data_IF_656561974086
#
_entry.id   IF_656561974086
#
_cell.length_a   1.000
_cell.length_b   1.000
_cell.length_c   1.000
_cell.angle_alpha   90.00
_cell.angle_beta   90.00
_cell.angle_gamma   90.00
#
_symmetry.space_group_name_H-M   'P 1'
#
loop_
_entity.id
_entity.type
_entity.pdbx_description
1 polymer ?
#
# COMPACT_ATOMS: atom_id res chain seq x y z
N UNK A 1 78.73 -28.01 9.35
CA UNK A 1 78.67 -28.93 10.41
C UNK A 1 78.54 -28.76 11.51
N UNK A 2 77.20 -29.18 11.92
CA UNK A 2 77.14 -30.45 13.08
C UNK A 2 77.29 -30.06 14.34
N UNK A 3 76.55 -29.94 15.26
CA UNK A 3 75.25 -30.82 15.57
C UNK A 3 74.57 -30.63 17.02
N UNK A 4 73.61 -29.84 17.79
CA UNK A 4 72.61 -30.73 18.39
C UNK A 4 72.78 -31.27 19.79
N UNK A 5 71.31 -31.34 20.55
CA UNK A 5 70.82 -31.67 21.77
C UNK A 5 71.21 -30.29 23.00
N UNK A 6 70.25 -30.53 23.70
CA UNK A 6 68.97 -30.81 23.87
C UNK A 6 68.45 -30.08 25.30
N UNK A 7 67.38 -29.15 25.10
CA UNK A 7 65.97 -29.16 26.15
C UNK A 7 66.13 -29.41 27.38
N UNK A 8 65.52 -28.58 28.04
CA UNK A 8 64.68 -28.91 28.81
C UNK A 8 64.24 -27.63 30.08
N UNK A 9 62.92 -27.16 29.76
CA UNK A 9 62.18 -26.62 30.92
C UNK A 9 62.25 -24.94 31.60
N UNK A 10 61.19 -23.99 31.02
CA UNK A 10 60.42 -23.57 32.33
C UNK A 10 59.41 -22.78 31.39
N UNK A 11 58.11 -23.38 31.35
CA UNK A 11 56.77 -22.74 31.25
C UNK A 11 56.17 -21.55 31.63
N UNK A 12 55.62 -20.44 30.22
CA UNK A 12 54.69 -19.90 30.59
C UNK A 12 54.44 -18.61 31.37
N UNK A 13 55.12 -17.76 31.25
CA UNK A 13 54.51 -16.51 31.36
C UNK A 13 53.05 -16.02 30.90
N UNK A 14 51.97 -15.47 31.92
CA UNK A 14 50.94 -14.74 31.01
C UNK A 14 49.76 -14.62 31.89
N UNK A 15 49.67 -14.88 33.06
CA UNK A 15 48.00 -14.82 33.52
C UNK A 15 48.13 -14.69 34.79
N UNK A 16 47.66 -12.99 36.13
CA UNK A 16 46.38 -12.79 35.47
C UNK A 16 46.19 -11.45 36.66
N UNK A 17 45.95 -10.41 36.15
CA UNK A 17 46.14 -9.09 36.73
C UNK A 17 44.46 -8.55 36.87
N UNK A 18 43.80 -9.44 38.13
CA UNK A 18 42.57 -8.87 38.98
C UNK A 18 42.79 -9.24 40.10
N UNK A 19 42.46 -7.93 40.49
CA UNK A 19 42.51 -8.34 42.29
C UNK A 19 41.06 -8.59 42.86
N UNK A 20 40.68 -9.66 43.00
CA UNK A 20 39.76 -9.99 43.91
C UNK A 20 40.21 -10.99 44.97
N UNK A 21 39.62 -10.61 46.39
CA UNK A 21 40.42 -11.59 47.04
C UNK A 21 39.41 -12.81 47.28
N UNK A 22 40.82 -14.14 47.37
CA UNK A 22 40.31 -15.03 47.66
C UNK A 22 39.56 -15.49 49.11
N UNK A 23 38.52 -16.33 49.27
CA UNK A 23 37.80 -16.67 50.36
C UNK A 23 38.60 -17.79 51.26
N UNK A 24 39.69 -17.51 51.48
CA UNK A 24 40.32 -18.02 52.76
C UNK A 24 41.32 -17.29 53.95
N UNK A 25 41.08 -16.04 53.71
CA UNK A 25 41.38 -15.71 55.09
C UNK A 25 40.23 -15.22 56.25
N UNK A 26 40.95 -15.37 57.56
CA UNK A 26 40.63 -15.61 58.71
C UNK A 26 39.22 -14.01 58.92
N UNK A 27 37.80 -13.69 59.28
CA UNK A 27 37.39 -12.90 59.17
C UNK A 27 37.79 -11.52 60.40
N UNK A 28 38.49 -10.49 60.06
CA UNK A 28 38.85 -9.83 61.22
C UNK A 28 37.86 -8.94 61.83
N UNK A 29 37.16 -9.44 62.98
CA UNK A 29 36.41 -8.83 64.01
C UNK A 29 36.66 -7.17 64.78
N UNK A 30 37.03 -6.75 63.85
CA UNK A 30 36.93 -5.14 63.37
C UNK A 30 35.54 -4.70 63.24
N UNK A 31 35.00 -4.21 64.31
CA UNK A 31 34.00 -2.98 63.88
C UNK A 31 34.42 -2.03 63.18
N UNK A 32 33.81 -1.12 62.55
CA UNK A 32 34.70 0.29 62.12
C UNK A 32 34.05 0.95 62.99
N UNK A 33 34.23 1.82 64.01
CA UNK A 33 34.60 3.00 64.87
C UNK A 33 34.23 4.28 63.93
N UNK A 34 32.95 4.69 63.76
CA UNK A 34 32.68 6.00 63.62
C UNK A 34 33.40 7.51 64.35
N UNK A 35 34.40 7.89 63.68
CA UNK A 35 34.99 9.43 64.33
C UNK A 35 33.88 9.91 64.64
N UNK A 36 33.48 10.24 66.03
CA UNK A 36 33.09 11.60 66.51
C UNK A 36 33.65 12.59 66.43
N UNK A 37 33.70 13.37 65.04
CA UNK A 37 33.94 14.57 65.18
C UNK A 37 33.98 14.87 63.47
N UNK A 38 32.91 15.64 63.26
CA UNK A 38 32.91 16.44 62.16
C UNK A 38 30.87 16.35 62.05
N UNK A 39 30.81 17.50 62.00
CA UNK A 39 29.70 18.72 62.46
C UNK A 39 28.76 18.59 60.70
N UNK A 40 28.80 17.75 59.97
CA UNK A 40 28.56 18.14 58.79
C UNK A 40 27.67 17.14 57.45
N UNK A 41 27.40 16.06 58.67
CA UNK A 41 26.85 14.80 58.20
C UNK A 41 25.53 14.56 58.42
N UNK A 42 24.61 15.41 59.34
CA UNK A 42 23.45 15.26 59.63
C UNK A 42 21.76 16.31 59.04
N UNK A 43 22.83 16.55 58.06
CA UNK A 43 21.71 17.51 57.79
C UNK A 43 21.39 16.87 56.25
N UNK A 44 21.74 15.77 55.89
CA UNK A 44 21.00 15.01 54.82
C UNK A 44 19.79 14.21 54.96
N UNK A 45 19.93 13.68 56.19
CA UNK A 45 18.19 12.97 56.61
C UNK A 45 17.33 13.83 57.66
N UNK A 46 17.60 14.79 57.72
CA UNK A 46 16.58 16.01 57.94
C UNK A 46 15.89 16.64 56.93
N UNK A 47 16.09 16.66 55.56
CA UNK A 47 15.51 16.87 54.48
C UNK A 47 14.15 16.33 54.02
N UNK A 48 14.57 14.62 54.33
CA UNK A 48 13.07 13.74 54.03
C UNK A 48 12.26 13.70 54.76
N UNK A 49 12.07 14.69 55.84
CA UNK A 49 10.67 14.88 56.46
C UNK A 49 9.96 15.76 56.13
N UNK A 50 10.37 16.65 55.35
CA UNK A 50 9.39 17.54 54.28
C UNK A 50 9.01 16.85 53.57
N UNK A 51 7.43 16.33 53.75
CA UNK A 51 6.45 15.80 52.20
C UNK A 51 6.86 16.77 51.23
N UNK A 52 5.74 16.06 50.13
CA UNK A 52 6.02 16.85 49.18
C UNK A 52 5.45 17.91 48.90
N UNK A 53 6.16 19.11 48.69
CA UNK A 53 5.62 20.55 48.25
C UNK A 53 4.69 20.72 47.39
N UNK A 54 3.55 21.01 47.15
CA UNK A 54 2.77 21.40 46.11
C UNK A 54 2.96 23.06 46.04
N UNK A 55 2.46 23.12 44.60
CA UNK A 55 3.15 24.16 43.65
C UNK A 55 2.60 25.74 44.29
N UNK A 56 1.69 25.27 45.29
CA UNK A 56 0.53 26.67 45.85
C UNK A 56 1.24 27.36 47.07
N UNK A 57 2.69 26.39 47.62
CA UNK A 57 3.14 26.82 49.09
C UNK A 57 3.60 28.40 48.87
N UNK A 58 3.35 29.38 49.52
CA UNK A 58 3.53 30.60 49.87
C UNK A 58 5.27 30.68 49.86
N UNK A 59 6.16 30.95 49.09
CA UNK A 59 7.65 31.09 49.47
C UNK A 59 7.78 32.52 50.06
N UNK A 60 8.82 32.33 50.88
CA UNK A 60 9.26 33.60 51.79
C UNK A 60 10.20 34.41 50.52
N UNK A 61 10.34 35.77 50.79
CA UNK A 61 11.01 36.44 49.90
C UNK A 61 12.71 36.48 50.44
N UNK A 62 13.30 36.24 50.37
CA UNK A 62 14.81 37.28 50.22
C UNK A 62 15.93 36.38 48.83
N UNK A 63 15.77 37.51 48.15
CA UNK A 63 16.36 37.29 47.48
C UNK A 63 18.31 37.45 47.33
N UNK A 64 19.03 36.40 47.00
CA UNK A 64 20.34 36.89 46.68
C UNK A 64 20.63 36.53 45.06
N UNK A 65 21.28 37.16 44.66
CA UNK A 65 21.88 36.95 43.25
C UNK A 65 23.04 36.64 42.99
N UNK A 66 22.84 35.66 42.16
CA UNK A 66 23.89 34.89 42.04
C UNK A 66 24.15 33.60 41.28
N UNK A 67 24.71 33.65 39.82
CA UNK A 67 24.99 32.11 39.00
C UNK A 67 23.91 31.47 38.84
N UNK A 68 23.37 31.83 37.46
CA UNK A 68 23.59 31.09 35.97
C UNK A 68 23.09 29.78 36.00
N UNK A 69 22.31 29.66 35.11
CA UNK A 69 21.69 28.61 34.02
C UNK A 69 21.30 26.91 34.69
N UNK A 70 19.98 27.00 35.03
CA UNK A 70 19.12 25.69 34.84
C UNK A 70 17.64 26.22 35.16
N UNK A 71 17.10 26.77 34.34
CA UNK A 71 15.54 26.35 34.71
C UNK A 71 14.39 26.71 33.60
N UNK A 72 14.28 26.61 32.13
CA UNK A 72 13.03 26.54 31.38
C UNK A 72 12.36 25.66 32.23
N UNK A 73 11.05 26.08 33.21
CA UNK A 73 9.95 25.22 33.02
C UNK A 73 8.97 24.44 32.35
N UNK A 74 9.00 23.37 31.88
CA UNK A 74 7.80 22.98 30.95
C UNK A 74 6.62 24.03 30.68
N UNK A 75 6.25 24.26 29.56
CA UNK A 75 5.21 25.05 29.35
C UNK A 75 4.10 23.90 29.64
N UNK A 76 3.16 24.63 30.76
CA UNK A 76 1.73 23.61 30.92
C UNK A 76 0.98 23.81 29.52
N UNK A 77 0.62 22.67 29.15
CA UNK A 77 -0.29 22.20 28.27
C UNK A 77 -1.48 21.96 29.03
N UNK A 78 -2.69 23.07 28.81
CA UNK A 78 -4.06 22.90 29.45
C UNK A 78 -4.19 22.13 28.81
N UNK A 79 -4.61 21.19 29.36
CA UNK A 79 -5.44 20.29 28.54
C UNK A 79 -6.95 19.95 28.92
N UNK A 80 -7.75 21.34 28.31
CA UNK A 80 -9.04 21.62 28.53
C UNK A 80 -9.92 20.08 28.16
N UNK A 81 -10.29 19.22 29.14
CA UNK A 81 -11.16 18.38 28.46
C UNK A 81 -12.76 18.40 28.72
N UNK A 82 -13.41 19.21 27.80
CA UNK A 82 -14.43 19.44 27.91
C UNK A 82 -14.91 20.67 27.90
N UNK A 83 -15.15 20.92 26.31
CA UNK A 83 -15.92 22.61 25.86
C UNK A 83 -16.34 22.45 24.46
N UNK A 84 -18.54 22.15 24.69
CA UNK A 84 -19.47 22.22 23.68
C UNK A 84 -18.96 21.70 22.51
N UNK A 85 -20.06 20.26 22.50
CA UNK A 85 -20.23 20.23 20.83
C UNK A 85 -21.13 20.39 19.70
N UNK A 86 -20.32 21.08 18.54
CA UNK A 86 -21.46 21.17 17.46
C UNK A 86 -20.54 21.45 16.63
N UNK A 87 -20.97 20.86 15.69
CA UNK A 87 -20.05 20.14 14.35
C UNK A 87 -18.61 20.04 14.33
N UNK A 88 -18.56 18.82 14.94
CA UNK A 88 -16.90 17.72 14.78
C UNK A 88 -18.03 17.45 13.41
N UNK A 89 -18.10 17.10 11.86
CA UNK A 89 -17.89 16.83 11.03
C UNK A 89 -17.09 15.27 11.19
N UNK A 90 -17.33 14.34 11.20
CA UNK A 90 -16.62 12.76 11.15
C UNK A 90 -16.09 12.73 9.81
N UNK A 91 -16.12 13.97 8.56
CA UNK A 91 -14.85 13.47 7.90
C UNK A 91 -14.16 14.77 7.84
N UNK A 92 -14.12 15.41 8.50
CA UNK A 92 -13.19 16.50 8.38
C UNK A 92 -11.73 16.29 8.51
N UNK A 93 -10.89 15.56 7.63
CA UNK A 93 -9.36 15.54 7.88
C UNK A 93 -9.06 16.76 8.16
N UNK A 94 -8.42 16.57 9.62
CA UNK A 94 -7.33 17.74 9.87
C UNK A 94 -6.48 18.38 9.10
N UNK A 95 -6.89 19.68 8.10
CA UNK A 95 -6.20 20.28 7.27
C UNK A 95 -4.25 20.51 7.50
N UNK A 96 -3.34 19.56 7.22
CA UNK A 96 -1.87 19.75 7.11
C UNK A 96 -2.07 20.73 6.61
N UNK A 97 -1.15 21.71 7.03
CA UNK A 97 -0.78 22.78 6.44
C UNK A 97 0.12 23.23 4.92
N UNK A 98 -1.22 23.74 4.23
CA UNK A 98 -0.89 24.43 2.57
C UNK A 98 -0.96 23.07 2.00
N UNK A 99 -2.67 22.53 1.74
CA UNK A 99 -3.29 21.67 0.64
C UNK A 99 -2.89 23.30 -0.60
N UNK A 100 -3.23 24.15 -0.84
CA UNK A 100 -3.38 25.05 -1.95
C UNK A 100 -2.34 25.15 -2.27
N UNK A 101 -1.24 25.66 -1.89
CA UNK A 101 0.16 25.96 -2.32
C UNK A 101 0.77 24.39 -3.22
N UNK A 102 0.79 23.16 -2.54
CA UNK A 102 0.90 21.88 -3.53
C UNK A 102 -0.43 21.42 -4.36
N UNK A 103 -1.21 22.04 -4.24
CA UNK A 103 -2.39 21.66 -5.31
C UNK A 103 -1.57 22.75 -6.96
N UNK A 104 -1.75 24.29 -6.60
CA UNK A 104 -1.17 25.18 -6.72
C UNK A 104 0.03 24.61 -8.77
N UNK A 105 1.12 24.25 -7.39
CA UNK A 105 2.12 23.61 -7.89
C UNK A 105 2.20 22.55 -8.64
N UNK A 106 1.45 21.47 -8.68
CA UNK A 106 0.88 20.60 -9.32
C UNK A 106 0.40 20.53 -10.15
N UNK A 107 -0.64 21.58 -10.16
CA UNK A 107 -1.57 22.10 -11.39
C UNK A 107 -0.71 22.73 -12.58
N UNK A 108 0.38 23.38 -11.78
CA UNK A 108 1.48 24.00 -12.94
C UNK A 108 2.73 22.88 -13.31
N UNK A 109 2.95 22.04 -12.72
CA UNK A 109 3.13 21.18 -13.64
C UNK A 109 3.05 19.71 -14.28
N UNK A 110 1.85 19.55 -13.81
CA UNK A 110 0.65 18.59 -14.62
C UNK A 110 0.45 19.80 -16.04
N UNK A 111 0.25 20.56 -16.28
CA UNK A 111 0.40 21.79 -16.93
C UNK A 111 1.96 21.70 -18.27
N UNK A 112 2.48 21.62 -17.51
CA UNK A 112 3.79 21.68 -18.16
C UNK A 112 4.49 20.18 -18.64
N UNK A 113 3.97 18.82 -18.34
CA UNK A 113 3.98 17.26 -18.55
C UNK A 113 3.29 17.43 -20.00
N UNK A 114 2.19 18.40 -20.16
CA UNK A 114 1.09 17.92 -21.19
C UNK A 114 1.83 19.00 -22.35
N UNK A 115 2.85 19.66 -21.68
CA UNK A 115 3.64 20.42 -23.25
C UNK A 115 5.23 19.77 -23.25
N UNK A 116 5.65 18.88 -22.79
CA UNK A 116 6.46 18.10 -23.07
C UNK A 116 6.42 16.65 -23.84
N UNK A 117 5.15 16.41 -23.67
CA UNK A 117 4.94 14.79 -24.18
C UNK A 117 4.60 15.05 -25.44
N UNK A 118 4.71 15.54 -26.52
CA UNK A 118 3.84 15.72 -27.70
C UNK A 118 5.20 15.77 -28.98
N UNK A 119 5.77 14.69 -29.28
CA UNK A 119 6.11 14.03 -30.21
C UNK A 119 5.37 12.97 -30.59
N UNK A 120 4.55 12.95 -32.18
CA UNK A 120 4.22 12.13 -32.77
C UNK A 120 4.79 10.58 -32.46
N UNK A 121 5.63 10.58 -32.05
CA UNK A 121 6.39 9.51 -32.21
C UNK A 121 5.68 8.33 -30.97
N UNK A 122 5.47 9.27 -30.09
CA UNK A 122 5.60 8.61 -28.87
C UNK A 122 3.67 8.24 -28.59
N UNK A 123 2.67 8.83 -29.22
CA UNK A 123 1.48 8.48 -29.61
C UNK A 123 1.68 7.27 -30.23
N UNK A 124 1.85 7.16 -31.76
CA UNK A 124 2.49 6.13 -32.27
C UNK A 124 2.69 4.80 -31.65
N UNK A 125 4.11 4.99 -30.67
CA UNK A 125 4.77 3.96 -30.08
C UNK A 125 3.72 3.36 -28.84
N UNK A 126 2.55 4.47 -28.36
CA UNK A 126 1.45 4.32 -27.47
C UNK A 126 0.26 3.38 -27.99
N UNK A 127 -0.15 3.77 -29.04
CA UNK A 127 -0.52 3.06 -29.63
C UNK A 127 -0.40 1.79 -30.41
N UNK A 128 0.29 1.40 -30.95
CA UNK A 128 0.88 0.66 -31.29
C UNK A 128 1.18 -0.35 -30.11
N UNK A 129 1.42 -0.24 -28.68
CA UNK A 129 1.59 -1.29 -27.79
C UNK A 129 0.59 -1.89 -27.31
N UNK A 130 -0.74 -0.80 -27.13
CA UNK A 130 -1.76 -0.96 -26.85
C UNK A 130 -2.35 -2.21 -27.48
N UNK A 131 -2.37 -2.13 -29.01
CA UNK A 131 -2.75 -2.62 -30.12
C UNK A 131 -2.61 -4.13 -30.05
N UNK A 132 -0.70 -4.10 -29.83
CA UNK A 132 -0.71 -5.13 -29.61
C UNK A 132 -0.79 -6.37 -28.42
N UNK A 133 -0.86 -5.75 -27.23
CA UNK A 133 -1.38 -6.22 -25.98
C UNK A 133 -2.77 -6.72 -25.79
N UNK A 134 -3.43 -5.74 -26.96
CA UNK A 134 -4.96 -5.84 -26.23
C UNK A 134 -5.81 -6.99 -27.77
N UNK A 135 -4.17 -7.53 -28.80
CA UNK A 135 -4.80 -8.39 -29.98
C UNK A 135 -3.94 -9.75 -29.28
N UNK A 136 -2.80 -9.63 -28.47
CA UNK A 136 -2.24 -10.78 -27.63
C UNK A 136 -3.74 -11.16 -26.98
N UNK A 137 -4.32 -10.72 -26.31
CA UNK A 137 -5.36 -10.85 -24.73
C UNK A 137 -6.14 -11.32 -25.86
N UNK A 138 -6.85 -11.06 -26.58
CA UNK A 138 -8.04 -11.22 -27.06
C UNK A 138 -7.45 -12.86 -28.14
N UNK A 139 -6.04 -12.86 -29.01
CA UNK A 139 -5.76 -14.98 -29.05
C UNK A 139 -5.51 -15.41 -28.44
N UNK A 140 -4.91 -14.84 -26.96
CA UNK A 140 -4.86 -15.76 -25.79
C UNK A 140 -6.37 -16.70 -25.44
N UNK A 141 -7.60 -15.28 -25.52
CA UNK A 141 -8.63 -15.61 -25.14
C UNK A 141 -9.58 -16.66 -26.16
N UNK A 142 -8.75 -16.71 -26.85
CA UNK A 142 -9.53 -17.37 -28.37
C UNK A 142 -9.02 -18.74 -28.37
N UNK A 143 -7.84 -19.23 -28.29
CA UNK A 143 -6.70 -20.06 -27.99
C UNK A 143 -7.39 -21.05 -27.01
N UNK A 144 -7.32 -21.33 -25.38
CA UNK A 144 -7.70 -21.66 -24.63
C UNK A 144 -8.02 -21.19 -23.21
N UNK A 145 -8.58 -21.73 -22.77
CA UNK A 145 -8.60 -21.62 -21.12
C UNK A 145 -7.60 -21.57 -20.58
N UNK A 146 -6.57 -22.44 -20.72
CA UNK A 146 -5.51 -22.60 -19.80
C UNK A 146 -4.09 -21.27 -20.22
N UNK A 147 -4.48 -20.99 -21.90
CA UNK A 147 -3.92 -20.00 -22.19
C UNK A 147 -4.15 -18.49 -21.48
N UNK A 148 -5.56 -18.56 -20.97
CA UNK A 148 -6.28 -17.47 -20.90
C UNK A 148 -5.65 -17.23 -18.93
N UNK A 149 -5.76 -18.21 -18.29
CA UNK A 149 -5.36 -18.50 -16.88
C UNK A 149 -3.66 -17.56 -17.33
N UNK A 150 -3.17 -18.05 -18.18
CA UNK A 150 -1.71 -17.96 -17.93
C UNK A 150 -1.41 -16.25 -18.00
N UNK A 151 -2.21 -15.83 -19.22
CA UNK A 151 -2.16 -14.90 -19.42
C UNK A 151 -2.54 -13.84 -17.96
N UNK A 152 -3.77 -13.85 -17.59
CA UNK A 152 -3.80 -13.53 -16.43
C UNK A 152 -2.94 -13.26 -15.29
N UNK A 153 -2.82 -14.51 -15.10
CA UNK A 153 -1.47 -14.66 -13.99
C UNK A 153 0.03 -13.55 -13.98
N UNK A 154 0.09 -13.94 -15.54
CA UNK A 154 1.27 -13.02 -16.04
C UNK A 154 1.59 -11.49 -15.56
N UNK A 155 0.00 -10.94 -16.10
CA UNK A 155 -0.54 -9.29 -15.73
C UNK A 155 -0.44 -9.46 -14.84
N UNK A 156 -1.18 -9.94 -13.48
CA UNK A 156 -1.15 -9.89 -12.18
C UNK A 156 0.09 -9.64 -11.59
N UNK A 157 1.23 -10.75 -11.86
CA UNK A 157 2.67 -10.77 -11.39
C UNK A 157 2.95 -9.90 -11.93
N UNK A 158 2.68 -8.92 -12.91
CA UNK A 158 3.67 -7.74 -13.33
C UNK A 158 3.13 -6.89 -13.04
N UNK A 159 1.70 -6.30 -12.77
CA UNK A 159 0.85 -5.52 -12.05
C UNK A 159 1.34 -5.55 -10.74
N UNK A 160 1.82 -6.22 -10.06
CA UNK A 160 1.90 -6.79 -8.61
C UNK A 160 3.19 -6.32 -8.13
N UNK A 161 4.53 -6.49 -9.67
CA UNK A 161 5.63 -6.21 -9.02
C UNK A 161 6.29 -4.55 -9.31
N UNK A 162 5.31 -4.21 -10.05
CA UNK A 162 5.01 -2.45 -9.89
C UNK A 162 4.86 -1.73 -8.99
N UNK A 163 3.17 -2.64 -8.43
CA UNK A 163 2.96 -2.00 -6.90
C UNK A 163 3.83 -1.70 -5.78
N UNK A 164 4.56 -3.33 -5.74
CA UNK A 164 5.31 -3.60 -4.49
C UNK A 164 6.88 -2.61 -5.07
N UNK A 165 7.63 -2.68 -6.26
CA UNK A 165 7.90 -1.64 -6.41
C UNK A 165 7.77 -0.23 -6.36
N UNK A 166 7.02 0.44 -6.59
CA UNK A 166 6.87 1.64 -5.95
C UNK A 166 6.78 1.74 -4.62
N UNK A 167 6.28 0.73 -3.83
CA UNK A 167 6.15 0.87 -2.13
C UNK A 167 7.62 1.05 -1.90
N UNK A 168 8.55 0.11 -2.42
CA UNK A 168 9.71 0.03 -1.91
C UNK A 168 10.38 1.42 -2.40
N UNK A 169 10.37 2.20 -3.35
CA UNK A 169 11.01 3.05 -3.97
C UNK A 169 9.97 4.80 -2.83
N UNK A 170 9.45 4.43 -2.07
CA UNK A 170 8.44 5.88 -1.03
C UNK A 170 9.11 5.49 0.36
N UNK A 171 10.12 4.05 0.40
CA UNK A 171 10.41 3.50 1.85
C UNK A 171 9.65 2.46 2.61
N UNK A 172 8.66 2.05 2.01
CA UNK A 172 8.36 0.78 3.00
C UNK A 172 9.04 -0.87 2.70
N UNK A 173 9.19 -1.37 3.31
CA UNK A 173 9.39 -2.58 2.98
C UNK A 173 8.89 -3.90 3.11
N UNK A 174 8.06 -3.94 2.56
CA UNK A 174 7.20 -4.85 2.32
C UNK A 174 7.84 -6.64 1.94
N UNK A 175 7.09 -7.56 2.28
CA UNK A 175 7.58 -8.67 2.11
C UNK A 175 6.81 -8.96 0.68
N UNK A 176 7.69 -8.83 -0.25
CA UNK A 176 7.28 -8.29 -2.02
C UNK A 176 7.13 -9.98 -2.30
N UNK A 177 8.32 -10.45 -2.05
CA UNK A 177 8.25 -12.16 -2.64
C UNK A 177 6.63 -12.79 -1.95
N UNK A 178 6.94 -12.59 -0.87
CA UNK A 178 5.33 -13.36 -0.41
C UNK A 178 4.30 -12.95 -0.75
N UNK A 179 4.12 -11.03 -1.12
CA UNK A 179 2.98 -10.63 -1.93
C UNK A 179 2.83 -10.94 -3.52
N UNK A 180 4.16 -11.30 -3.93
CA UNK A 180 3.71 -11.56 -5.29
C UNK A 180 3.79 -12.81 -5.88
N UNK A 181 3.87 -13.83 -4.96
CA UNK A 181 4.09 -15.18 -4.69
C UNK A 181 2.52 -15.36 -4.15
N UNK A 182 2.07 -14.97 -3.37
CA UNK A 182 0.20 -14.73 -2.74
C UNK A 182 -0.36 -14.28 -4.70
N UNK A 183 0.30 -13.32 -4.54
CA UNK A 183 -1.05 -12.80 -6.15
C UNK A 183 -0.90 -13.73 -7.35
N UNK A 184 0.65 -14.69 -7.38
CA UNK A 184 0.31 -15.39 -8.70
C UNK A 184 -0.43 -17.38 -8.21
N UNK A 185 -0.61 -17.42 -6.54
CA UNK A 185 -0.98 -18.52 -6.40
C UNK A 185 -2.74 -17.88 -6.09
N UNK A 186 -3.02 -16.82 -6.07
CA UNK A 186 -4.53 -16.44 -6.27
C UNK A 186 -5.15 -16.96 -7.46
N UNK A 187 -4.84 -16.87 -8.56
CA UNK A 187 -5.54 -17.10 -9.85
C UNK A 187 -5.55 -18.66 -9.89
N UNK A 188 -4.08 -19.16 -10.03
CA UNK A 188 -3.98 -20.70 -9.90
C UNK A 188 -5.05 -21.07 -9.37
N UNK A 189 -4.61 -21.43 -7.52
CA UNK A 189 -5.32 -21.61 -6.41
C UNK A 189 -7.26 -21.97 -7.32
N UNK A 190 -7.44 -20.81 -7.37
CA UNK A 190 -9.00 -20.79 -7.68
C UNK A 190 -8.93 -21.46 -9.31
N UNK A 191 -8.48 -21.78 -9.70
CA UNK A 191 -8.59 -22.61 -11.13
C UNK A 191 -8.78 -23.95 -11.00
N UNK A 192 -8.14 -24.33 -10.04
CA UNK A 192 -8.69 -25.60 -9.50
C UNK A 192 -9.37 -26.28 -8.57
N UNK A 193 -9.72 -25.13 -7.71
CA UNK A 193 -10.87 -25.29 -6.56
C UNK A 193 -11.38 -24.18 -6.41
N UNK A 194 -11.45 -23.28 -7.12
CA UNK A 194 -13.02 -22.30 -7.70
C UNK A 194 -12.79 -21.34 -6.21
N UNK A 195 -14.14 -20.33 -6.10
CA UNK A 195 -14.59 -19.49 -5.31
C UNK A 195 -13.23 -19.42 -3.88
N UNK A 196 -13.68 -21.05 -2.94
CA UNK A 196 -13.34 -21.18 -1.76
C UNK A 196 -11.55 -21.02 -1.47
N UNK A 197 -10.98 -21.28 -2.67
CA UNK A 197 -9.19 -21.14 -2.84
C UNK A 197 -9.48 -19.84 -2.40
N UNK A 198 -9.75 -18.73 -2.33
CA UNK A 198 -9.52 -17.07 -2.05
C UNK A 198 -9.09 -17.44 -0.95
N UNK A 199 -10.24 -17.27 0.11
CA UNK A 199 -9.94 -17.14 1.47
C UNK A 199 -9.00 -18.28 2.17
N UNK A 200 -8.94 -19.47 1.71
CA UNK A 200 -7.70 -20.31 1.95
C UNK A 200 -6.28 -19.43 1.49
N UNK A 201 -6.12 -19.03 0.67
CA UNK A 201 -5.02 -17.95 -0.31
C UNK A 201 -4.87 -16.70 0.81
N UNK A 202 -5.51 -16.34 1.23
CA UNK A 202 -5.68 -14.88 1.94
C UNK A 202 -5.36 -15.16 2.96
N UNK A 203 -6.12 -16.13 3.98
CA UNK A 203 -5.22 -16.86 5.01
C UNK A 203 -4.03 -17.15 5.18
N UNK A 204 -3.41 -18.26 4.19
CA UNK A 204 -2.22 -18.41 4.48
C UNK A 204 -0.92 -17.30 4.44
N UNK A 205 -1.25 -16.09 3.61
CA UNK A 205 -0.58 -15.29 3.10
C UNK A 205 -0.90 -14.09 4.44
N UNK A 206 -1.36 -14.01 4.90
CA UNK A 206 -1.93 -13.36 6.55
C UNK A 206 -0.60 -14.29 7.18
N UNK A 207 -1.26 -15.47 7.95
CA UNK A 207 -0.40 -15.94 8.37
C UNK A 207 1.62 -16.07 8.36
N UNK A 208 2.20 -16.33 7.06
CA UNK A 208 2.93 -16.31 6.36
C UNK A 208 3.79 -14.84 6.28
N UNK A 209 2.86 -13.58 5.96
CA UNK A 209 2.92 -12.39 6.22
C UNK A 209 3.48 -12.16 7.89
N UNK A 210 2.26 -12.76 8.75
CA UNK A 210 3.10 -12.27 10.20
C UNK A 210 4.16 -12.85 10.64
N UNK A 211 4.64 -14.42 10.28
CA UNK A 211 5.70 -15.02 10.19
C UNK A 211 6.90 -14.92 10.05
N UNK A 212 6.91 -14.11 8.11
CA UNK A 212 7.70 -13.12 7.60
C UNK A 212 8.89 -12.21 8.78
N UNK A 213 7.52 -11.16 9.54
CA UNK A 213 7.93 -10.19 10.03
C UNK A 213 8.47 -10.61 11.38
N UNK A 214 8.02 -11.43 11.95
CA UNK A 214 8.22 -12.41 13.14
C UNK A 214 9.73 -13.16 13.39
N UNK A 215 9.79 -13.73 12.49
CA UNK A 215 11.30 -13.97 12.11
C UNK A 215 12.26 -12.89 11.78
N UNK A 216 12.19 -11.80 11.85
CA UNK A 216 12.85 -10.21 12.35
C UNK A 216 13.46 -10.58 10.27
N UNK A 217 12.51 -11.28 9.14
CA UNK A 217 12.84 -10.61 7.79
C UNK A 217 11.78 -9.23 7.42
N UNK A 218 12.91 -8.27 7.70
CA UNK A 218 12.14 -7.25 7.20
C UNK A 218 11.87 -5.63 8.15
N UNK A 219 12.04 -4.65 7.56
CA UNK A 219 12.86 -3.95 8.77
C UNK A 219 11.78 -3.50 10.42
N UNK A 220 11.87 -1.96 10.57
CA UNK A 220 11.44 -1.74 12.00
C UNK A 220 10.00 -1.70 12.36
N UNK A 221 9.05 -1.63 11.12
CA UNK A 221 7.71 -1.20 10.64
C UNK A 221 6.58 -1.96 10.18
N UNK A 222 6.59 -3.53 11.14
CA UNK A 222 5.98 -4.58 10.90
C UNK A 222 4.07 -4.23 10.37
N UNK A 223 3.64 -3.73 11.15
CA UNK A 223 2.07 -3.18 10.77
C UNK A 223 1.85 -2.65 9.12
N UNK A 224 2.54 -1.63 9.26
CA UNK A 224 2.25 -0.74 7.74
C UNK A 224 2.80 -1.74 6.70
N UNK A 225 4.15 -2.50 7.16
CA UNK A 225 4.37 -3.34 5.99
C UNK A 225 3.76 -4.71 5.58
N UNK A 226 3.23 -4.89 6.70
CA UNK A 226 2.03 -6.23 6.09
C UNK A 226 0.66 -5.47 5.68
N UNK A 227 -0.09 -4.26 6.06
CA UNK A 227 -1.18 -3.87 5.65
C UNK A 227 -1.04 -3.56 3.71
N UNK A 228 0.18 -3.10 3.81
CA UNK A 228 0.64 -2.81 2.18
C UNK A 228 0.34 -3.95 1.42
N UNK A 229 1.29 -5.32 2.13
CA UNK A 229 1.03 -6.60 1.12
C UNK A 229 -0.03 -7.06 1.50
N UNK A 230 -1.00 -7.11 2.15
CA UNK A 230 -2.38 -7.23 2.07
C UNK A 230 -3.10 -6.18 1.34
N UNK A 231 -3.19 -5.00 1.12
CA UNK A 231 -3.62 -4.53 0.18
C UNK A 231 -3.13 -4.58 -1.28
N UNK A 232 -1.95 -5.05 -1.37
CA UNK A 232 -1.41 -5.67 -2.91
C UNK A 232 -2.28 -7.32 -2.95
N UNK A 233 -2.39 -7.97 -2.29
CA UNK A 233 -3.00 -9.40 -2.73
C UNK A 233 -4.65 -9.11 -2.81
N UNK A 234 -5.19 -8.16 -1.69
CA UNK A 234 -6.31 -8.12 -2.21
C UNK A 234 -6.59 -7.25 -2.90
N UNK A 235 -5.79 -6.06 -4.16
CA UNK A 235 -6.57 -4.88 -4.62
C UNK A 235 -6.13 -5.80 -5.81
N UNK A 236 -4.86 -6.90 -5.90
CA UNK A 236 -4.40 -7.21 -7.50
C UNK A 236 -4.76 -8.33 -7.39
N UNK A 237 -4.54 -9.31 -6.62
CA UNK A 237 -4.99 -10.67 -6.44
C UNK A 237 -6.21 -11.18 -6.51
N UNK A 238 -7.24 -11.21 -5.21
CA UNK A 238 -8.44 -11.08 -5.21
C UNK A 238 -8.92 -10.65 -6.29
N UNK A 239 -8.84 -9.53 -6.88
CA UNK A 239 -10.14 -8.98 -7.35
C UNK A 239 -9.82 -8.99 -8.87
N UNK A 240 -8.49 -9.55 -9.38
CA UNK A 240 -7.68 -10.07 -10.39
C UNK A 240 -7.93 -11.30 -10.72
N UNK A 241 -8.48 -12.29 -9.78
CA UNK A 241 -8.71 -13.70 -9.67
C UNK A 241 -10.23 -14.07 -10.46
N UNK A 242 -11.17 -12.89 -10.06
CA UNK A 242 -12.59 -12.97 -10.69
C UNK A 242 -12.37 -13.05 -12.43
N UNK A 243 -11.17 -13.05 -12.93
CA UNK A 243 -11.23 -12.93 -14.08
C UNK A 243 -11.12 -14.30 -14.44
N UNK A 244 -10.18 -14.85 -13.54
CA UNK A 244 -10.55 -16.67 -13.85
C UNK A 244 -11.65 -17.56 -13.10
N UNK A 245 -12.08 -17.07 -12.27
CA UNK A 245 -13.41 -17.32 -12.04
C UNK A 245 -14.65 -17.62 -13.37
N UNK A 246 -14.80 -16.08 -13.89
CA UNK A 246 -15.42 -15.87 -14.87
C UNK A 246 -14.82 -16.78 -16.08
N UNK A 247 -14.18 -17.47 -16.20
CA UNK A 247 -13.60 -18.24 -17.05
C UNK A 247 -14.24 -19.94 -16.95
N UNK A 248 -14.70 -20.38 -15.82
CA UNK A 248 -15.47 -21.44 -15.22
C UNK A 248 -16.35 -21.69 -15.59
N UNK A 249 -17.28 -20.38 -16.20
CA UNK A 249 -18.80 -20.67 -16.81
C UNK A 249 -18.57 -21.26 -18.43
N UNK A 250 -19.52 -21.90 -18.67
CA UNK A 250 -19.39 -22.16 -20.46
C UNK A 250 -18.99 -20.86 -21.14
N UNK A 251 -19.87 -19.88 -21.15
CA UNK A 251 -19.38 -19.12 -21.99
C UNK A 251 -18.30 -18.31 -21.34
N UNK A 252 -17.43 -18.37 -20.15
CA UNK A 252 -16.62 -17.77 -19.57
C UNK A 252 -15.74 -17.13 -19.94
N UNK A 253 -14.55 -17.39 -21.69
CA UNK A 253 -14.39 -16.37 -21.97
C UNK A 253 -14.82 -15.56 -22.91
N UNK A 254 -15.78 -15.26 -23.50
CA UNK A 254 -16.83 -14.04 -24.42
C UNK A 254 -17.01 -12.89 -22.51
N UNK A 255 -17.46 -13.43 -21.05
CA UNK A 255 -17.66 -12.54 -20.59
C UNK A 255 -16.52 -12.15 -19.80
N UNK A 256 -15.62 -12.33 -19.64
CA UNK A 256 -14.33 -12.30 -19.64
C UNK A 256 -13.72 -10.71 -20.54
N UNK A 257 -13.70 -11.34 -21.89
CA UNK A 257 -13.72 -10.12 -23.48
C UNK A 257 -14.78 -9.38 -23.27
N UNK A 258 -16.33 -9.34 -22.46
CA UNK A 258 -16.83 -8.74 -22.50
C UNK A 258 -16.60 -7.64 -21.36
N UNK A 259 -16.22 -8.32 -20.20
CA UNK A 259 -15.21 -7.09 -19.04
C UNK A 259 -14.87 -6.54 -19.37
N UNK A 260 -13.33 -6.94 -20.24
CA UNK A 260 -12.79 -6.20 -20.67
C UNK A 260 -12.86 -4.75 -21.95
N UNK A 261 -13.78 -5.15 -22.51
CA UNK A 261 -14.39 -4.39 -23.87
C UNK A 261 -15.10 -2.98 -23.05
N UNK A 262 -15.67 -3.73 -21.85
CA UNK A 262 -16.53 -2.71 -21.41
C UNK A 262 -15.72 -1.93 -21.12
N UNK A 263 -14.70 -1.92 -19.83
CA UNK A 263 -13.62 -0.95 -19.14
C UNK A 263 -13.25 -0.74 -20.07
N UNK A 264 -12.62 -0.55 -21.82
CA UNK A 264 -11.88 -0.22 -22.36
C UNK A 264 -13.17 1.06 -23.01
N UNK A 265 -14.30 0.21 -23.30
CA UNK A 265 -15.25 1.39 -23.79
C UNK A 265 -15.11 2.47 -22.84
N UNK A 266 -15.62 2.49 -21.56
CA UNK A 266 -15.50 3.14 -20.26
C UNK A 266 -14.59 4.35 -20.75
N UNK A 267 -13.51 4.04 -20.84
CA UNK A 267 -12.10 4.36 -21.02
C UNK A 267 -12.12 5.66 -22.13
N UNK A 268 -12.18 4.88 -22.82
CA UNK A 268 -11.89 5.53 -24.42
C UNK A 268 -13.24 6.69 -24.68
N UNK A 269 -14.74 6.06 -24.31
CA UNK A 269 -15.96 7.42 -23.99
C UNK A 269 -15.47 8.25 -23.28
N UNK A 270 -15.29 8.35 -21.96
CA UNK A 270 -14.43 8.93 -21.30
C UNK A 270 -13.41 9.92 -21.39
N UNK A 271 -12.78 8.94 -22.29
CA UNK A 271 -11.67 10.47 -22.71
C UNK A 271 -11.96 11.14 -24.09
N UNK A 272 -12.63 10.85 -25.29
CA UNK A 272 -12.72 11.60 -26.44
C UNK A 272 -14.05 12.65 -25.30
N UNK A 273 -15.15 12.34 -24.65
CA UNK A 273 -16.02 13.14 -24.14
C UNK A 273 -15.33 13.84 -23.49
N UNK A 274 -15.15 13.66 -22.42
CA UNK A 274 -14.10 14.69 -21.48
C UNK A 274 -12.71 15.26 -22.45
N UNK A 275 -12.57 15.01 -23.21
CA UNK A 275 -11.70 15.89 -24.04
C UNK A 275 -12.18 17.06 -24.45
N UNK A 276 -13.73 16.59 -25.29
CA UNK A 276 -14.15 18.12 -25.89
C UNK A 276 -15.23 18.71 -25.08
N UNK A 277 -16.06 18.47 -24.53
CA UNK A 277 -16.92 18.62 -23.62
C UNK A 277 -16.14 19.11 -21.65
N UNK A 278 -15.20 18.40 -21.71
CA UNK A 278 -14.91 18.47 -20.04
C UNK A 278 -14.73 19.97 -19.54
N UNK A 279 -15.78 20.31 -18.45
CA UNK A 279 -15.32 21.65 -17.96
C UNK A 279 -15.54 21.49 -16.21
N UNK A 280 -16.12 20.58 -16.10
CA UNK A 280 -16.25 20.40 -14.49
C UNK A 280 -15.43 19.65 -13.68
N UNK A 281 -14.42 19.66 -12.99
CA UNK A 281 -13.19 18.66 -12.18
C UNK A 281 -14.09 17.22 -11.30
N UNK A 282 -13.54 16.21 -11.59
CA UNK A 282 -14.75 15.19 -10.58
C UNK A 282 -14.20 15.05 -9.20
N UNK A 283 -13.02 15.38 -8.41
CA UNK A 283 -12.91 15.65 -7.22
C UNK A 283 -10.80 16.00 -7.06
N UNK A 284 -10.65 16.45 -6.24
CA UNK A 284 -9.57 17.14 -5.94
C UNK A 284 -7.89 16.33 -6.20
N UNK A 285 -8.50 14.77 -6.02
CA UNK A 285 -7.78 13.47 -6.20
C UNK A 285 -7.21 13.32 -7.59
N UNK A 286 -8.23 13.63 -8.06
CA UNK A 286 -7.77 13.45 -9.79
C UNK A 286 -8.20 14.46 -10.54
N UNK A 287 -7.93 16.05 -10.27
CA UNK A 287 -8.46 16.95 -11.38
C UNK A 287 -8.55 16.63 -12.74
N UNK A 288 -7.83 15.57 -13.55
CA UNK A 288 -7.91 15.53 -14.65
C UNK A 288 -9.44 14.83 -15.11
N UNK A 289 -9.69 13.86 -13.97
CA UNK A 289 -10.87 13.25 -14.27
C UNK A 289 -12.61 14.42 -14.28
N UNK A 290 -13.31 14.53 -15.52
CA UNK A 290 -14.34 15.51 -15.30
C UNK A 290 -15.64 14.63 -15.02
N UNK A 291 -16.27 15.55 -14.55
CA UNK A 291 -18.05 14.91 -14.87
C UNK A 291 -18.93 14.28 -15.89
N UNK A 292 -18.08 15.48 -17.15
CA UNK A 292 -18.82 15.05 -18.41
C UNK A 292 -17.96 13.85 -19.04
N UNK A 293 -16.66 13.35 -18.54
CA UNK A 293 -16.42 12.64 -18.88
C UNK A 293 -16.16 11.64 -18.08
N UNK A 294 -17.06 11.20 -17.29
CA UNK A 294 -17.88 10.31 -16.36
C UNK A 294 -18.99 9.83 -17.18
N UNK A 295 -19.82 10.59 -16.99
CA UNK A 295 -21.01 10.06 -18.17
C UNK A 295 -21.14 10.15 -19.20
N UNK A 296 -19.98 10.50 -20.37
CA UNK A 296 -19.54 9.99 -21.69
C UNK A 296 -18.84 8.91 -21.48
N UNK A 297 -17.84 8.15 -20.37
CA UNK A 297 -17.53 6.88 -20.10
C UNK A 297 -18.68 5.84 -19.94
N UNK A 298 -20.01 6.36 -19.49
CA UNK A 298 -21.05 5.39 -18.76
C UNK A 298 -21.58 5.61 -20.47
N UNK A 299 -22.15 6.57 -20.87
CA UNK A 299 -22.62 6.13 -22.13
C UNK A 299 -22.01 5.44 -23.18
N UNK A 300 -20.73 5.29 -23.29
CA UNK A 300 -20.09 4.64 -24.33
C UNK A 300 -20.23 3.10 -23.82
N UNK A 301 -20.06 2.92 -22.48
CA UNK A 301 -20.23 1.64 -21.79
C UNK A 301 -21.09 1.05 -22.34
N UNK A 302 -22.50 1.47 -22.18
CA UNK A 302 -24.12 1.04 -22.36
C UNK A 302 -23.79 0.51 -23.68
N UNK A 303 -23.32 1.85 -24.84
CA UNK A 303 -23.28 1.75 -26.19
C UNK A 303 -22.70 0.41 -26.25
N UNK A 304 -21.28 0.28 -25.96
CA UNK A 304 -21.00 -1.00 -25.80
C UNK A 304 -21.35 -2.75 -25.35
N UNK A 305 -22.13 -2.38 -24.50
CA UNK A 305 -22.89 -3.30 -23.91
C UNK A 305 -23.98 -4.09 -25.17
N UNK A 306 -24.66 -2.83 -25.43
CA UNK A 306 -26.11 -2.95 -26.57
C UNK A 306 -25.00 -3.43 -27.76
N UNK A 307 -23.87 -2.96 -28.34
CA UNK A 307 -22.97 -3.31 -29.42
C UNK A 307 -22.69 -5.11 -29.06
N UNK A 308 -21.87 -5.56 -28.06
CA UNK A 308 -21.64 -6.87 -27.74
C UNK A 308 -23.09 -7.96 -28.19
N UNK A 309 -24.32 -7.39 -27.42
CA UNK A 309 -25.34 -7.92 -27.50
C UNK A 309 -26.03 -8.03 -28.84
N UNK A 310 -25.74 -7.23 -29.90
CA UNK A 310 -26.18 -7.05 -31.06
C UNK A 310 -25.44 -7.61 -32.25
N UNK A 311 -24.35 -7.96 -31.70
CA UNK A 311 -23.03 -8.53 -32.43
C UNK A 311 -22.90 -9.71 -32.23
N UNK A 312 -23.49 -10.83 -31.07
CA UNK A 312 -23.58 -11.60 -30.76
C UNK A 312 -21.95 -12.25 -30.04
N UNK A 313 -21.19 -10.96 -29.22
CA UNK A 313 -19.83 -11.25 -28.80
C UNK A 313 -19.75 -11.34 -27.78
N UNK A 314 -19.42 -12.84 -27.59
CA UNK A 314 -20.04 -13.30 -26.44
C UNK A 314 -20.98 -14.05 -25.81
N UNK A 315 -21.42 -14.24 -24.14
CA UNK A 315 -22.24 -15.26 -24.26
C UNK A 315 -23.95 -14.24 -24.52
N UNK A 316 -24.08 -13.63 -24.86
CA UNK A 316 -24.99 -12.60 -25.00
C UNK A 316 -26.07 -12.60 -26.42
N UNK A 317 -25.89 -13.75 -26.94
CA UNK A 317 -26.52 -14.48 -28.56
C UNK A 317 -27.91 -15.42 -27.84
N UNK A 318 -28.21 -15.40 -26.44
CA UNK A 318 -28.96 -16.15 -26.24
C UNK A 318 -29.18 -16.81 -25.21
N UNK A 319 -30.18 -17.93 -24.83
CA UNK A 319 -30.27 -18.24 -23.89
C UNK A 319 -28.89 -18.73 -23.48
N UNK A 320 -27.58 -18.05 -22.07
CA UNK A 320 -28.53 -17.98 -20.81
C UNK A 320 -28.82 -16.70 -20.58
N UNK A 321 -28.17 -15.52 -21.84
CA UNK A 321 -28.20 -14.33 -21.17
C UNK A 321 -28.62 -13.40 -22.33
N UNK A 322 -29.53 -12.68 -22.53
CA UNK A 322 -30.84 -12.04 -23.00
C UNK A 322 -30.04 -10.15 -23.54
N UNK A 323 -30.39 -9.84 -23.97
CA UNK A 323 -30.34 -8.09 -24.34
C UNK A 323 -30.74 -7.19 -22.84
N UNK A 324 -31.49 -7.77 -22.00
CA UNK A 324 -31.24 -7.30 -20.97
C UNK A 324 -30.31 -7.51 -19.85
N UNK A 325 -29.88 -8.91 -19.91
CA UNK A 325 -28.74 -8.93 -19.36
C UNK A 325 -27.40 -8.44 -19.57
N UNK A 326 -27.34 -7.75 -20.83
CA UNK A 326 -26.25 -7.16 -21.81
C UNK A 326 -26.30 -5.57 -20.92
N UNK A 327 -27.19 -5.11 -21.02
CA UNK A 327 -27.50 -3.54 -20.55
C UNK A 327 -27.25 -3.66 -18.83
N UNK A 328 -28.23 -4.76 -18.03
CA UNK A 328 -27.71 -4.34 -16.89
C UNK A 328 -26.30 -4.36 -15.99
N UNK A 329 -25.56 -5.77 -17.16
CA UNK A 329 -24.07 -5.66 -17.10
C UNK A 329 -23.50 -4.60 -17.39
N UNK A 330 -24.00 -3.58 -18.27
CA UNK A 330 -23.16 -2.21 -18.93
C UNK A 330 -23.30 -1.33 -18.01
N UNK A 331 -24.46 -1.24 -17.68
CA UNK A 331 -24.75 -0.02 -16.44
C UNK A 331 -24.31 -0.23 -15.11
N UNK A 332 -24.22 -1.40 -14.76
CA UNK A 332 -23.49 -1.60 -13.72
C UNK A 332 -21.86 -1.17 -13.28
N UNK A 333 -21.51 -1.60 -14.86
CA UNK A 333 -19.82 -1.61 -15.03
C UNK A 333 -20.21 -0.10 -15.18
N UNK A 334 -20.61 0.61 -15.91
CA UNK A 334 -20.44 2.25 -15.63
C UNK A 334 -20.30 2.83 -14.56
N UNK A 335 -20.51 2.07 -13.97
CA UNK A 335 -20.94 3.00 -11.90
C UNK A 335 -19.49 2.45 -11.27
N UNK A 336 -19.14 1.08 -11.31
CA UNK A 336 -18.26 0.65 -11.05
C UNK A 336 -16.56 0.65 -11.39
N UNK A 337 -16.55 0.64 -12.90
CA UNK A 337 -15.46 1.23 -13.83
C UNK A 337 -14.37 2.36 -13.75
N UNK A 338 -15.12 3.72 -13.30
CA UNK A 338 -14.40 4.83 -12.20
C UNK A 338 -13.86 5.16 -11.26
N UNK A 339 -14.93 3.36 -10.19
CA UNK A 339 -14.06 3.34 -8.68
C UNK A 339 -12.66 3.43 -9.15
N UNK A 340 -12.42 2.27 -9.44
CA UNK A 340 -11.06 1.67 -10.25
C UNK A 340 -9.80 2.33 -10.37
N UNK A 341 -10.07 3.55 -11.26
CA UNK A 341 -9.32 4.71 -11.47
C UNK A 341 -9.22 5.81 -10.68
N UNK A 342 -9.83 5.81 -9.30
CA UNK A 342 -10.26 6.90 -8.25
C UNK A 342 -9.21 5.84 -6.94
N UNK A 343 -9.70 4.59 -7.13
CA UNK A 343 -8.64 3.91 -6.07
C UNK A 343 -7.42 3.69 -6.65
N UNK A 344 -7.20 3.54 -8.00
CA UNK A 344 -5.31 3.79 -7.61
C UNK A 344 -5.01 5.10 -8.12
N UNK A 345 -6.02 6.35 -8.39
CA UNK A 345 -5.39 6.95 -8.06
C UNK A 345 -5.25 7.66 -6.52
N UNK A 346 -6.16 7.47 -5.80
CA UNK A 346 -5.79 7.54 -4.24
C UNK A 346 -4.60 7.24 -3.60
N UNK A 347 -4.32 5.92 -4.05
CA UNK A 347 -2.98 5.12 -3.99
C UNK A 347 -1.49 6.17 -4.31
N UNK A 348 -1.97 6.65 -5.47
CA UNK A 348 -0.98 7.04 -6.43
C UNK A 348 -0.16 8.52 -5.47
N UNK A 349 -1.47 9.36 -5.31
CA UNK A 349 -1.79 10.24 -4.57
C UNK A 349 -0.55 10.55 -3.29
N UNK A 350 -0.90 9.11 -2.57
CA UNK A 350 -0.49 9.06 -0.88
C UNK A 350 0.91 8.48 -1.21
N UNK A 351 1.03 7.68 -1.89
CA UNK A 351 2.55 7.87 -2.15
C UNK A 351 3.51 8.66 -3.31
N UNK A 352 2.55 9.81 -3.52
CA UNK A 352 3.38 11.03 -4.27
C UNK A 352 3.99 10.73 -5.47
N UNK A 353 3.42 9.63 -5.93
CA UNK A 353 3.76 9.46 -7.19
C UNK A 353 3.13 9.41 -8.56
N UNK A 354 3.29 9.57 -9.49
CA UNK A 354 2.74 9.91 -10.77
C UNK A 354 2.17 8.42 -11.74
N UNK A 355 2.95 7.65 -11.74
CA UNK A 355 2.99 6.42 -12.63
C UNK A 355 3.42 5.30 -11.78
N UNK A 356 2.74 3.80 -11.55
CA UNK A 356 2.93 2.73 -10.73
C UNK A 356 4.46 1.88 -11.70
N UNK A 357 4.42 2.45 -12.88
CA UNK A 357 5.64 1.69 -12.93
C UNK A 357 6.21 2.04 -14.33
N UNK A 358 7.22 1.79 -15.03
CA UNK A 358 7.65 1.81 -16.18
C UNK A 358 7.69 0.53 -17.30
N UNK A 359 6.74 -1.04 -16.54
CA UNK A 359 7.21 -1.87 -17.48
C UNK A 359 6.53 -1.81 -18.83
N UNK A 360 5.67 -1.01 -19.65
CA UNK A 360 5.33 -0.90 -20.67
C UNK A 360 5.83 0.81 -21.33
N UNK A 361 6.62 0.91 -21.88
CA UNK A 361 7.45 1.60 -22.46
C UNK A 361 6.87 2.09 -23.73
N UNK A 362 6.90 3.49 -23.05
CA UNK A 362 5.51 5.05 -23.45
C UNK A 362 4.60 4.77 -22.88
N UNK A 363 3.95 3.52 -22.16
CA UNK A 363 2.43 3.61 -21.67
C UNK A 363 2.19 3.52 -20.18
N UNK A 364 2.83 3.59 -19.17
CA UNK A 364 3.12 3.82 -18.35
C UNK A 364 2.98 2.53 -17.60
N UNK A 365 2.49 2.25 -16.46
CA UNK A 365 2.66 1.11 -15.55
C UNK A 365 0.90 0.23 -16.45
N UNK A 366 1.85 -1.45 -16.18
CA UNK A 366 0.71 -2.30 -16.32
C UNK A 366 -0.51 -2.55 -15.61
N UNK A 367 -0.45 -1.52 -14.25
CA UNK A 367 -1.30 -1.65 -12.94
C UNK A 367 -2.56 -0.75 -13.61
N UNK A 368 -1.73 0.73 -14.13
CA UNK A 368 -2.46 1.73 -14.71
C UNK A 368 -3.15 1.50 -15.47
N UNK A 369 -3.56 0.29 -16.60
CA UNK A 369 -4.27 -0.22 -17.45
C UNK A 369 -5.04 -1.40 -17.09
N UNK A 370 -4.73 -2.02 -15.92
CA UNK A 370 -6.04 -3.03 -15.44
C UNK A 370 -6.90 -2.21 -14.07
N UNK A 371 -6.28 -1.16 -13.76
CA UNK A 371 -6.96 -0.41 -12.70
C UNK A 371 -8.60 -0.56 -12.47
N UNK A 372 -9.00 0.25 -13.43
CA UNK A 372 -10.81 -0.14 -14.03
C UNK A 372 -11.07 -1.54 -13.70
N UNK A 373 -10.01 -2.42 -14.77
CA UNK A 373 -10.35 -4.03 -14.98
C UNK A 373 -10.57 -4.43 -13.79
N UNK A 374 -9.79 -4.46 -12.75
CA UNK A 374 -9.96 -5.37 -11.40
C UNK A 374 -11.15 -5.10 -10.87
N UNK A 375 -11.85 -3.80 -10.44
CA UNK A 375 -12.75 -3.65 -10.24
C UNK A 375 -14.18 -4.55 -11.38
N UNK A 376 -13.85 -4.31 -12.43
CA UNK A 376 -14.94 -4.92 -13.33
C UNK A 376 -15.04 -6.11 -13.53
N UNK A 377 -13.87 -6.85 -13.29
CA UNK A 377 -13.97 -8.52 -13.36
C UNK A 377 -14.87 -9.10 -12.13
N UNK A 378 -14.87 -8.90 -10.42
CA UNK A 378 -15.70 -8.81 -9.94
C UNK A 378 -17.24 -8.95 -9.48
N UNK A 379 -17.68 -7.47 -10.37
CA UNK A 379 -18.68 -6.83 -10.64
C UNK A 379 -19.20 -7.65 -11.98
N UNK A 380 -18.81 -7.97 -13.13
CA UNK A 380 -19.00 -8.80 -14.32
C UNK A 380 -19.82 -10.33 -13.21
N UNK A 381 -18.56 -11.09 -12.30
CA UNK A 381 -18.95 -12.26 -12.22
C UNK A 381 -19.75 -12.05 -11.43
N UNK A 382 -20.28 -11.40 -10.36
CA UNK A 382 -21.55 -11.33 -9.36
C UNK A 382 -22.46 -10.77 -10.11
N UNK A 383 -22.91 -10.08 -11.31
CA UNK A 383 -23.80 -9.31 -12.04
C UNK A 383 -24.51 -10.78 -12.81
N UNK A 384 -23.49 -11.25 -13.21
CA UNK A 384 -23.61 -12.61 -14.29
C UNK A 384 -24.24 -13.80 -13.10
N UNK A 385 -23.37 -14.14 -11.80
CA UNK A 385 -24.08 -15.23 -10.62
C UNK A 385 -25.33 -14.93 -10.42
N UNK A 386 -25.92 -13.31 -10.62
CA UNK A 386 -27.47 -13.02 -9.87
C UNK A 386 -28.41 -13.28 -10.77
N UNK A 387 -27.78 -13.21 -12.31
CA UNK A 387 -28.75 -13.26 -13.64
C UNK A 387 -28.99 -14.73 -13.93
N UNK A 388 -28.00 -15.53 -13.66
CA UNK A 388 -27.79 -16.68 -13.70
C UNK A 388 -28.61 -17.91 -12.79
#
# INVERSE_FOLDING_TARGET
MNTSDERDNEESGLADRHGLPHWTEEGTGEVPRVPSDSSEGLDTWTSLSSGPKWADDPEDSTISEGESNLQAAPKRVDLTIGGDPSSEDFFSYEQSKTLPEVTDSIIAEGKKSRRGARGTGDLLTRIATGVVLGGVAILCLAISKLLSLLLITVVLLAASAEFFGSLRKVGYQPATLLGMVSVVAMPLSVYWRGEGAMGLVLFLSIVAGVLWYLLGVGGARPVPNLAVVILGIVYIGVLGSFGVLLLDSPEGRGLLLAGILLAAGYDIGGYFIGRALGRSPLTEVSPNKTIEGLIGGAISTVGVSVLISLFDVGPFDGTPFGFSDALIVGIVVAFVAPIGDLAESLIKRDLRIKDMGTILPGHGGILDRCDALLFVLPTVYFVVKVLA
#
